data_IF_345693625560
#
_entry.id   IF_345693625560
#
_cell.length_a   1.000
_cell.length_b   1.000
_cell.length_c   1.000
_cell.angle_alpha   90.00
_cell.angle_beta   90.00
_cell.angle_gamma   90.00
#
_symmetry.space_group_name_H-M   'P 1'
#
loop_
_entity.id
_entity.type
_entity.pdbx_description
1 polymer ?
#
# COMPACT_ATOMS: atom_id res chain seq x y z
N UNK A 1 51.81 -17.62 30.34
CA UNK A 1 50.87 -18.44 30.40
C UNK A 1 49.42 -17.55 30.55
N UNK A 2 49.66 -16.34 31.59
CA UNK A 2 48.71 -15.26 31.50
C UNK A 2 47.98 -14.70 30.08
N UNK A 3 49.06 -14.29 29.47
CA UNK A 3 48.98 -13.73 28.29
C UNK A 3 48.11 -14.42 27.08
N UNK A 4 47.87 -15.29 27.12
CA UNK A 4 47.59 -16.40 26.62
C UNK A 4 46.03 -16.66 26.85
N UNK A 5 46.13 -16.61 28.35
CA UNK A 5 44.60 -16.39 28.82
C UNK A 5 43.44 -15.75 28.89
N UNK A 6 44.41 -14.15 27.87
CA UNK A 6 44.11 -13.13 27.97
C UNK A 6 42.96 -12.54 26.55
N UNK A 7 44.06 -13.51 25.44
CA UNK A 7 43.68 -13.34 24.21
C UNK A 7 42.62 -14.11 24.39
N UNK A 8 42.42 -15.50 24.53
CA UNK A 8 41.02 -16.52 24.60
C UNK A 8 39.95 -15.65 25.11
N UNK A 9 39.83 -14.77 26.06
CA UNK A 9 38.91 -14.22 26.84
C UNK A 9 38.19 -13.08 25.53
N UNK A 10 39.20 -12.81 25.09
CA UNK A 10 38.93 -11.18 23.83
C UNK A 10 38.27 -12.19 22.59
N UNK A 11 38.33 -12.94 22.23
CA UNK A 11 38.63 -13.99 21.26
C UNK A 11 36.58 -14.46 21.87
N UNK A 12 36.31 -14.58 22.95
CA UNK A 12 34.74 -15.29 23.29
C UNK A 12 33.70 -13.83 23.62
N UNK A 13 34.32 -13.07 23.38
CA UNK A 13 33.39 -11.13 23.71
C UNK A 13 32.77 -11.05 22.44
N UNK A 14 33.91 -11.44 21.39
CA UNK A 14 33.85 -10.79 19.93
C UNK A 14 32.65 -11.63 19.34
N UNK A 15 32.07 -13.03 19.66
CA UNK A 15 31.14 -13.81 19.35
C UNK A 15 30.00 -13.79 19.29
N UNK A 16 29.72 -13.07 19.77
CA UNK A 16 27.72 -12.65 20.59
C UNK A 16 27.22 -11.51 19.73
N UNK A 17 27.72 -10.47 19.11
CA UNK A 17 27.06 -9.84 18.07
C UNK A 17 27.05 -9.86 16.77
N UNK A 18 26.07 -11.02 16.41
CA UNK A 18 25.16 -11.12 15.31
C UNK A 18 23.70 -11.92 15.87
N UNK A 19 23.24 -10.97 16.67
CA UNK A 19 21.53 -10.90 16.35
C UNK A 19 21.47 -10.00 15.95
N UNK A 20 21.02 -10.57 14.55
CA UNK A 20 20.34 -10.32 13.85
C UNK A 20 18.75 -9.90 14.36
N UNK A 21 18.45 -9.15 14.54
CA UNK A 21 16.99 -8.81 14.49
C UNK A 21 15.85 -8.62 13.70
N UNK A 22 15.83 -10.28 13.17
CA UNK A 22 14.76 -10.57 11.89
C UNK A 22 13.62 -9.80 12.64
N UNK A 23 13.73 -8.79 12.07
CA UNK A 23 12.38 -7.71 12.34
C UNK A 23 10.51 -8.69 11.80
N UNK A 24 10.27 -9.21 12.73
CA UNK A 24 9.27 -9.89 12.52
C UNK A 24 8.32 -9.18 11.37
N UNK A 25 8.00 -9.67 10.54
CA UNK A 25 7.30 -9.28 9.12
C UNK A 25 6.24 -9.64 9.16
N UNK A 26 5.27 -8.11 9.80
CA UNK A 26 4.08 -8.04 9.78
C UNK A 26 3.14 -7.98 8.65
N UNK A 27 2.65 -9.14 8.33
CA UNK A 27 2.06 -9.33 7.14
C UNK A 27 0.85 -7.90 7.37
N UNK A 28 0.74 -7.19 6.20
CA UNK A 28 -0.32 -6.08 6.03
C UNK A 28 -1.64 -6.71 5.73
N UNK A 29 -2.61 -6.62 6.71
CA UNK A 29 -3.83 -6.87 6.45
C UNK A 29 -4.45 -6.08 5.34
N UNK A 30 -4.77 -6.16 4.48
CA UNK A 30 -5.96 -4.73 3.07
C UNK A 30 -7.10 -5.47 3.27
N UNK A 31 -7.73 -4.49 4.18
CA UNK A 31 -9.16 -4.51 4.66
C UNK A 31 -10.28 -3.79 3.90
N UNK A 32 -10.98 -3.48 2.88
CA UNK A 32 -11.70 -2.71 2.33
C UNK A 32 -12.17 -2.82 1.16
N UNK A 33 -13.15 -1.40 0.81
CA UNK A 33 -14.29 -1.83 0.03
C UNK A 33 -13.34 -0.68 -0.81
N UNK A 34 -14.00 -0.67 -2.47
CA UNK A 34 -13.80 0.42 -3.52
C UNK A 34 -14.99 0.47 -4.01
N UNK A 35 -15.10 1.54 -4.75
CA UNK A 35 -16.20 2.10 -5.28
C UNK A 35 -15.96 2.81 -6.41
N UNK A 36 -16.28 3.05 -7.80
CA UNK A 36 -15.68 3.98 -8.75
C UNK A 36 -16.42 5.48 -8.65
N UNK A 37 -15.80 6.32 -8.49
CA UNK A 37 -16.84 7.35 -8.59
C UNK A 37 -16.47 7.98 -9.59
N UNK A 38 -15.82 7.60 -11.03
CA UNK A 38 -15.52 8.13 -12.45
C UNK A 38 -13.92 8.75 -12.24
N UNK A 39 -14.00 9.79 -13.09
CA UNK A 39 -12.55 10.21 -13.62
C UNK A 39 -13.09 12.13 -12.93
N UNK A 40 -11.79 11.57 -12.39
CA UNK A 40 -11.56 13.06 -11.61
C UNK A 40 -10.83 14.38 -13.17
N UNK A 41 -9.89 14.90 -12.08
CA UNK A 41 -9.18 16.39 -13.07
C UNK A 41 -8.36 15.98 -13.46
N UNK A 42 -7.52 15.92 -14.71
CA UNK A 42 -6.47 15.57 -15.51
C UNK A 42 -6.09 14.07 -15.75
N UNK A 43 -7.22 13.70 -15.93
CA UNK A 43 -7.03 11.81 -16.26
C UNK A 43 -7.03 11.15 -15.12
N UNK A 44 -7.23 12.05 -13.90
CA UNK A 44 -7.05 11.21 -12.80
C UNK A 44 -8.57 9.86 -12.77
N UNK A 45 -8.20 8.81 -11.79
CA UNK A 45 -9.41 8.06 -11.10
C UNK A 45 -9.85 8.75 -9.85
N UNK A 46 -10.85 8.98 -10.05
CA UNK A 46 -11.67 8.69 -8.70
C UNK A 46 -12.35 7.72 -7.96
N UNK A 47 -12.17 7.40 -6.63
CA UNK A 47 -12.25 6.08 -5.96
C UNK A 47 -13.10 6.64 -4.78
N UNK A 48 -14.20 5.80 -4.06
CA UNK A 48 -14.30 5.82 -2.50
C UNK A 48 -13.69 4.69 -2.73
N UNK A 49 -13.34 4.60 -1.31
CA UNK A 49 -12.53 4.16 -0.51
C UNK A 49 -13.35 3.66 0.93
N UNK A 50 -13.91 2.82 1.05
CA UNK A 50 -14.00 2.66 2.55
C UNK A 50 -13.25 1.47 2.98
N UNK A 51 -12.90 1.98 4.10
CA UNK A 51 -11.49 1.15 5.22
C UNK A 51 -11.98 1.21 6.87
N UNK A 52 -11.60 0.24 7.26
CA UNK A 52 -11.78 -0.63 8.20
C UNK A 52 -11.07 -0.30 9.78
N UNK A 53 -11.30 0.60 10.66
CA UNK A 53 -10.45 1.20 11.61
C UNK A 53 -10.78 1.11 12.77
N UNK A 54 -9.56 1.07 13.74
CA UNK A 54 -10.59 0.81 14.98
C UNK A 54 -9.65 2.65 15.62
N UNK A 55 -8.93 3.26 15.00
CA UNK A 55 -8.05 4.15 15.25
C UNK A 55 -8.23 5.11 13.69
N UNK A 56 -8.83 6.70 14.28
CA UNK A 56 -9.36 7.58 12.97
C UNK A 56 -7.86 7.82 12.42
N UNK A 57 -6.76 8.31 13.46
CA UNK A 57 -5.97 8.75 13.31
C UNK A 57 -4.96 8.53 12.34
N UNK A 58 -5.13 7.16 11.32
CA UNK A 58 -4.01 6.86 10.42
C UNK A 58 -5.43 6.57 9.50
N UNK A 59 -6.41 7.05 9.34
CA UNK A 59 -7.44 7.17 8.33
C UNK A 59 -6.88 7.28 6.76
N UNK A 60 -6.31 8.74 6.87
CA UNK A 60 -5.78 8.89 5.70
C UNK A 60 -4.71 8.29 4.71
N UNK A 61 -3.75 7.91 5.78
CA UNK A 61 -2.66 6.87 5.29
C UNK A 61 -3.25 5.49 4.78
N UNK A 62 -4.29 4.91 5.77
CA UNK A 62 -4.60 3.47 5.29
C UNK A 62 -5.57 3.42 4.00
N UNK A 63 -6.14 4.84 3.72
CA UNK A 63 -7.14 5.19 2.81
C UNK A 63 -6.19 4.98 1.45
N UNK A 64 -5.33 5.95 1.39
CA UNK A 64 -4.24 6.13 0.02
C UNK A 64 -3.59 4.70 -0.55
N UNK A 65 -3.19 4.10 0.98
CA UNK A 65 -2.94 2.48 0.83
C UNK A 65 -3.59 1.70 0.02
N UNK A 66 -4.69 1.64 0.75
CA UNK A 66 -5.95 0.55 0.28
C UNK A 66 -6.05 1.21 -1.04
N UNK A 67 -6.43 2.00 -1.57
CA UNK A 67 -6.74 3.16 -3.24
C UNK A 67 -5.90 2.13 -3.55
N UNK A 68 -4.22 2.41 -3.40
CA UNK A 68 -3.33 1.92 -4.70
C UNK A 68 -3.47 0.58 -4.69
N UNK A 69 -3.70 -0.22 -3.59
CA UNK A 69 -3.49 -1.61 -3.46
C UNK A 69 -4.71 -1.96 -4.14
N UNK A 70 -5.95 -1.67 -4.00
CA UNK A 70 -6.89 -1.62 -5.33
C UNK A 70 -6.90 -1.92 -6.69
N UNK A 71 -6.12 -0.26 -7.25
CA UNK A 71 -5.53 0.15 -8.29
C UNK A 71 -4.83 -1.34 -8.83
N UNK A 72 -4.07 -1.59 -7.71
CA UNK A 72 -2.64 -2.52 -8.58
C UNK A 72 -3.35 -3.89 -8.87
N UNK A 73 -3.82 -4.23 -7.41
CA UNK A 73 -3.73 -5.82 -6.84
C UNK A 73 -5.60 -6.24 -7.55
N UNK A 74 -6.72 -5.39 -7.10
CA UNK A 74 -8.09 -6.23 -6.95
C UNK A 74 -8.65 -5.52 -8.32
N UNK A 75 -8.53 -4.58 -8.88
CA UNK A 75 -9.51 -3.58 -9.51
C UNK A 75 -10.58 -2.85 -9.15
N UNK A 76 -11.17 -2.49 -10.01
CA UNK A 76 -12.10 -1.98 -9.46
C UNK A 76 -13.69 -2.27 -10.16
N UNK A 77 -14.57 -2.31 -9.58
CA UNK A 77 -16.11 -2.81 -10.29
C UNK A 77 -16.54 -1.85 -11.13
N UNK A 78 -17.12 -2.02 -11.68
CA UNK A 78 -18.35 -1.09 -12.42
C UNK A 78 -19.49 -0.97 -11.10
N UNK A 79 -19.54 0.60 -11.43
CA UNK A 79 -21.09 1.06 -11.02
C UNK A 79 -21.92 1.71 -12.17
N UNK A 80 -23.12 1.95 -11.64
CA UNK A 80 -23.77 2.93 -12.27
C UNK A 80 -23.34 4.02 -12.66
N UNK A 81 -22.75 3.93 -14.27
CA UNK A 81 -22.50 5.51 -15.01
C UNK A 81 -20.67 5.20 -14.61
N UNK A 82 -20.29 3.73 -14.68
CA UNK A 82 -18.95 3.62 -14.66
C UNK A 82 -18.11 2.66 -14.89
N UNK A 83 -17.13 2.37 -15.94
CA UNK A 83 -16.56 1.18 -16.36
C UNK A 83 -15.82 0.14 -15.30
N UNK A 84 -15.97 -0.89 -15.20
CA UNK A 84 -15.15 -1.71 -14.46
C UNK A 84 -13.47 -1.76 -14.97
N UNK A 85 -12.80 -1.49 -13.98
CA UNK A 85 -11.45 -1.18 -13.99
C UNK A 85 -10.39 -2.32 -13.50
N UNK A 86 -9.66 -3.14 -14.41
CA UNK A 86 -9.54 -4.55 -13.86
C UNK A 86 -7.72 -4.24 -13.28
N UNK A 87 -7.07 -5.24 -12.82
CA UNK A 87 -5.94 -4.93 -11.29
C UNK A 87 -4.89 -4.57 -12.36
N UNK A 88 -4.09 -3.55 -12.10
CA UNK A 88 -2.74 -3.35 -13.27
C UNK A 88 -1.66 -3.96 -13.22
N UNK A 89 -1.31 -4.81 -12.03
CA UNK A 89 -0.53 -5.92 -12.15
C UNK A 89 -1.51 -7.38 -12.17
N UNK A 90 -0.64 -8.36 -12.83
CA UNK A 90 -0.96 -9.48 -12.62
C UNK A 90 -0.71 -10.48 -11.26
N UNK A 91 -1.20 -11.90 -11.00
CA UNK A 91 -1.03 -12.39 -9.61
C UNK A 91 0.31 -13.31 -9.55
N UNK A 92 1.18 -13.03 -11.05
CA UNK A 92 2.12 -13.64 -10.90
C UNK A 92 3.26 -12.57 -11.01
N UNK A 93 3.11 -11.31 -11.67
CA UNK A 93 3.75 -10.32 -11.72
C UNK A 93 3.60 -9.69 -9.88
N UNK A 94 2.90 -10.05 -9.45
CA UNK A 94 2.88 -9.21 -8.35
C UNK A 94 3.63 -10.28 -7.25
N UNK A 95 3.69 -11.65 -7.76
CA UNK A 95 4.63 -12.95 -6.49
C UNK A 95 5.84 -12.83 -6.97
N UNK A 96 6.01 -12.68 -8.58
CA UNK A 96 7.83 -12.50 -8.41
C UNK A 96 8.28 -10.97 -8.26
N UNK A 97 7.42 -10.01 -8.30
CA UNK A 97 8.15 -8.63 -7.41
C UNK A 97 7.81 -8.72 -5.96
N UNK A 98 7.49 -8.90 -5.29
CA UNK A 98 6.85 -9.39 -3.58
C UNK A 98 7.81 -8.40 -3.06
N UNK A 99 8.86 -8.05 -2.98
CA UNK A 99 9.70 -7.54 -1.89
C UNK A 99 9.96 -6.13 -2.53
N UNK A 100 9.97 -5.90 -3.95
CA UNK A 100 9.49 -4.30 -4.39
C UNK A 100 8.68 -3.99 -4.21
N UNK A 101 6.98 -4.39 -4.30
CA UNK A 101 5.66 -4.13 -3.57
C UNK A 101 5.85 -3.76 -2.03
N UNK A 102 7.10 -5.04 -1.36
CA UNK A 102 6.94 -4.45 0.15
C UNK A 102 7.26 -3.55 0.45
N UNK A 103 8.07 -2.87 -0.08
CA UNK A 103 8.91 -1.46 0.24
C UNK A 103 8.74 -0.48 -0.32
N UNK A 104 7.65 -0.45 -1.64
CA UNK A 104 7.14 0.17 -2.00
C UNK A 104 5.79 0.58 -1.16
N UNK A 105 4.82 0.02 -0.28
CA UNK A 105 4.17 0.23 0.28
C UNK A 105 4.82 0.71 1.57
N UNK A 106 5.88 0.16 2.13
CA UNK A 106 6.43 0.59 3.66
C UNK A 106 7.69 1.80 3.21
N UNK A 107 7.99 2.44 2.63
CA UNK A 107 8.79 3.69 2.36
C UNK A 107 7.96 4.94 1.72
N UNK A 108 6.44 4.51 1.45
CA UNK A 108 5.44 5.29 1.01
C UNK A 108 5.58 6.07 -0.33
N UNK A 109 6.08 5.24 -0.84
CA UNK A 109 6.14 5.88 -2.40
C UNK A 109 4.87 5.66 -3.55
N UNK A 110 4.29 4.92 -2.29
CA UNK A 110 2.36 5.30 -2.69
C UNK A 110 1.55 6.51 -3.06
N UNK A 111 2.40 6.93 -1.98
CA UNK A 111 1.68 8.62 -1.83
C UNK A 111 2.08 9.46 -2.91
N UNK A 112 2.48 9.28 -3.91
CA UNK A 112 3.05 9.71 -4.45
C UNK A 112 1.91 9.84 -5.74
N UNK A 113 1.15 8.84 -5.67
CA UNK A 113 0.18 8.90 -6.83
C UNK A 113 -1.19 8.88 -6.51
N UNK A 114 -1.47 9.21 -5.24
CA UNK A 114 -3.11 9.13 -4.70
C UNK A 114 -2.75 10.57 -3.86
N UNK A 115 -4.32 11.08 -4.29
CA UNK A 115 -4.47 12.44 -2.97
C UNK A 115 -6.05 11.88 -2.82
N UNK A 116 -6.02 12.78 -1.30
CA UNK A 116 -7.37 12.97 -0.72
C UNK A 116 -8.49 13.94 -1.57
N UNK A 117 -9.51 13.71 -2.26
CA UNK A 117 -10.56 14.55 -2.07
C UNK A 117 -11.10 15.15 -1.17
N UNK A 118 -11.43 16.47 -1.46
CA UNK A 118 -11.55 17.25 -0.74
C UNK A 118 -11.29 17.52 0.85
N UNK A 119 -9.82 17.33 1.12
CA UNK A 119 -9.07 17.35 1.76
C UNK A 119 -9.32 15.94 3.11
N UNK A 120 -10.08 15.18 2.78
CA UNK A 120 -10.18 14.03 3.18
C UNK A 120 -11.51 13.94 4.27
N UNK A 121 -12.62 14.74 3.96
CA UNK A 121 -13.25 15.40 4.96
C UNK A 121 -14.39 14.00 4.66
N UNK A 122 -14.70 13.26 5.65
CA UNK A 122 -15.46 12.31 5.71
C UNK A 122 -17.15 12.87 5.59
N UNK A 123 -17.84 11.83 4.67
CA UNK A 123 -19.45 12.78 5.19
C UNK A 123 -20.07 11.49 5.88
N UNK A 124 -20.71 12.45 6.53
CA UNK A 124 -21.43 11.37 7.60
C UNK A 124 -22.07 10.03 7.68
N UNK A 125 -22.88 10.09 6.07
CA UNK A 125 -23.30 8.83 5.57
C UNK A 125 -22.52 8.11 5.13
N UNK A 126 -21.13 8.41 5.02
CA UNK A 126 -19.93 7.38 4.49
C UNK A 126 -19.16 6.64 5.86
N UNK A 127 -19.66 6.71 7.11
CA UNK A 127 -19.58 6.52 8.42
C UNK A 127 -20.12 5.96 8.85
N UNK A 128 -19.38 4.71 9.33
CA UNK A 128 -20.66 3.17 10.00
C UNK A 128 -19.66 2.56 10.96
N UNK A 129 -20.52 2.27 12.37
CA UNK A 129 -19.95 1.47 13.31
C UNK A 129 -19.59 -0.08 12.94
N UNK A 130 -18.95 -0.49 12.97
CA UNK A 130 -18.96 -2.43 12.72
C UNK A 130 -18.34 -3.03 13.63
N UNK A 131 -19.35 -3.48 14.75
CA UNK A 131 -18.69 -4.24 16.26
C UNK A 131 -17.32 -3.09 16.84
N UNK A 132 -16.51 -3.17 17.04
CA UNK A 132 -15.17 -2.71 17.66
C UNK A 132 -14.28 -1.63 16.79
N UNK A 133 -14.98 -1.56 15.33
CA UNK A 133 -14.05 -0.56 14.29
C UNK A 133 -15.22 0.18 13.42
N UNK A 134 -14.44 1.35 13.09
CA UNK A 134 -15.55 1.77 12.36
C UNK A 134 -15.23 1.73 10.72
N UNK A 135 -16.23 1.53 9.82
CA UNK A 135 -15.92 1.34 8.25
C UNK A 135 -16.00 3.19 8.09
N UNK A 136 -15.02 3.86 6.93
CA UNK A 136 -15.07 4.77 6.81
C UNK A 136 -14.98 4.84 5.54
N UNK A 137 -15.42 5.93 4.79
CA UNK A 137 -15.68 5.60 2.84
C UNK A 137 -14.85 7.49 2.76
N UNK A 138 -14.42 7.02 2.14
CA UNK A 138 -13.38 8.94 1.55
C UNK A 138 -12.77 8.61 0.31
N UNK A 139 -13.36 9.52 -0.50
CA UNK A 139 -13.02 9.50 -1.81
C UNK A 139 -11.76 10.11 -2.33
N UNK A 140 -10.68 9.59 -3.05
CA UNK A 140 -9.15 9.78 -3.48
C UNK A 140 -9.41 9.82 -4.79
N UNK A 141 -8.28 10.71 -5.29
CA UNK A 141 -7.94 11.28 -6.62
C UNK A 141 -6.33 10.17 -7.06
N UNK A 142 -6.46 8.90 -7.78
CA UNK A 142 -5.49 8.06 -8.03
C UNK A 142 -4.98 8.51 -9.46
N UNK A 143 -3.47 9.07 -9.58
CA UNK A 143 -2.41 8.79 -10.94
C UNK A 143 -2.12 7.53 -11.33
N UNK A 144 -3.49 6.86 -12.21
CA UNK A 144 -2.98 5.69 -12.53
C UNK A 144 -1.95 5.76 -13.54
N UNK A 145 -1.75 6.69 -14.73
CA UNK A 145 -1.00 6.98 -15.97
C UNK A 145 0.40 6.97 -15.25
N UNK A 146 0.83 7.60 -14.37
CA UNK A 146 2.15 8.09 -13.82
C UNK A 146 2.67 6.70 -12.94
N UNK A 147 1.70 6.07 -12.38
CA UNK A 147 1.55 4.56 -11.25
C UNK A 147 1.65 3.69 -12.52
N UNK A 148 1.16 3.53 -13.99
CA UNK A 148 1.95 3.00 -14.56
C UNK A 148 3.30 2.92 -15.18
N UNK A 149 3.21 4.45 -15.65
CA UNK A 149 4.95 4.51 -16.17
C UNK A 149 6.22 4.07 -15.32
N UNK A 150 5.40 4.55 -13.37
CA UNK A 150 6.32 4.09 -12.88
C UNK A 150 6.71 2.67 -12.58
N UNK A 151 5.95 1.36 -12.88
CA UNK A 151 5.83 0.26 -12.69
C UNK A 151 6.17 0.34 -14.02
N UNK A 152 5.95 0.19 -14.95
CA UNK A 152 6.89 0.09 -16.62
C UNK A 152 8.68 0.36 -16.56
N UNK A 153 8.88 1.80 -15.94
CA UNK A 153 10.02 2.11 -15.45
C UNK A 153 11.21 1.31 -14.47
N UNK A 154 10.20 0.35 -13.53
CA UNK A 154 10.91 -0.19 -12.83
C UNK A 154 11.02 -1.92 -13.46
N UNK A 155 10.46 -1.92 -14.61
CA UNK A 155 10.40 -3.70 -15.14
C UNK A 155 9.45 -4.41 -14.75
N UNK A 156 8.28 -3.70 -13.59
CA UNK A 156 7.47 -4.75 -12.87
C UNK A 156 6.26 -5.06 -13.74
N UNK A 157 5.58 -4.75 -14.70
CA UNK A 157 5.04 -4.57 -16.02
C UNK A 157 5.26 -4.14 -17.42
N UNK A 158 4.46 -4.71 -18.40
CA UNK A 158 4.99 -4.54 -19.68
C UNK A 158 4.70 -3.34 -19.94
N UNK A 159 5.57 -2.31 -20.43
CA UNK A 159 5.29 -1.66 -21.23
C UNK A 159 3.66 -1.83 -22.60
N UNK A 160 2.63 -0.52 -22.48
CA UNK A 160 1.87 -1.29 -23.82
C UNK A 160 2.63 -0.70 -24.97
N UNK A 161 3.33 -1.98 -25.69
CA UNK A 161 3.84 -1.81 -26.62
C UNK A 161 2.66 -1.22 -28.13
N UNK A 162 3.65 -0.11 -28.97
CA UNK A 162 2.94 0.48 -29.77
C UNK A 162 4.04 -0.07 -30.96
#
# INVERSE_FOLDING_TARGET
>A
MKKILLLTVIALIFGVINCSAQKKKTVREFRYEVVSMGVGSQGTDLIKVYSYLKNEKELSDITKMNAIHAVLFKGIAATSGTTAQPAMVKPKEKENNAEFFEKFFDNGTYNQYVTLSSDGVVNPKDRMKVGKEYKIGIIVSVNKQDLRKYLESEGIIKGLGF
#
